data_IF_637425272938
#
_entry.id   IF_637425272938
#
_cell.length_a   1.000
_cell.length_b   1.000
_cell.length_c   1.000
_cell.angle_alpha   90.00
_cell.angle_beta   90.00
_cell.angle_gamma   90.00
#
_symmetry.space_group_name_H-M   'P 1'
#
loop_
_entity.id
_entity.type
_entity.pdbx_description
1 polymer ?
#
# COMPACT_ATOMS: atom_id res chain seq x y z
N UNK A 1 -4.68 -36.02 -23.02
CA UNK A 1 -3.98 -34.90 -22.48
C UNK A 1 -4.05 -34.08 -20.86
N UNK A 2 -3.18 -34.49 -19.96
CA UNK A 2 -3.70 -34.19 -18.42
C UNK A 2 -3.30 -32.97 -18.96
N UNK A 3 -4.56 -31.75 -18.17
CA UNK A 3 -3.73 -30.08 -18.20
C UNK A 3 -3.22 -30.15 -17.35
N UNK A 4 -2.30 -28.94 -17.36
CA UNK A 4 -1.00 -29.03 -16.60
C UNK A 4 -1.22 -28.47 -15.16
N UNK A 5 -2.93 -28.16 -14.86
CA UNK A 5 -3.72 -27.50 -13.97
C UNK A 5 -4.75 -28.21 -13.43
N UNK A 6 -4.72 -29.46 -13.58
CA UNK A 6 -5.52 -29.94 -13.38
C UNK A 6 -5.15 -31.05 -11.74
N UNK A 7 -5.62 -30.47 -10.67
CA UNK A 7 -5.52 -31.10 -9.51
C UNK A 7 -6.72 -30.82 -8.72
N UNK A 8 -7.17 -31.27 -7.28
CA UNK A 8 -8.56 -30.83 -6.72
C UNK A 8 -8.63 -29.50 -6.01
N UNK A 9 -7.52 -28.88 -6.20
CA UNK A 9 -7.42 -27.35 -5.46
C UNK A 9 -6.40 -26.43 -6.65
N UNK A 10 -7.26 -26.31 -8.09
CA UNK A 10 -6.82 -25.55 -9.37
C UNK A 10 -7.69 -24.02 -9.02
N UNK A 11 -7.08 -23.29 -7.99
CA UNK A 11 -7.59 -21.92 -8.16
C UNK A 11 -6.53 -21.18 -9.43
N UNK A 12 -7.90 -20.08 -9.80
CA UNK A 12 -7.49 -19.64 -10.47
C UNK A 12 -6.13 -18.48 -10.40
N UNK A 13 -5.29 -17.90 -11.01
CA UNK A 13 -4.46 -16.95 -10.73
C UNK A 13 -5.16 -15.82 -10.23
N UNK A 14 -6.63 -14.88 -10.72
CA UNK A 14 -7.17 -14.15 -9.70
C UNK A 14 -7.68 -14.60 -8.75
N UNK A 15 -8.18 -16.09 -7.94
CA UNK A 15 -8.58 -15.92 -6.74
C UNK A 15 -7.00 -16.36 -5.93
N UNK A 16 -5.93 -17.14 -6.48
CA UNK A 16 -4.81 -16.73 -5.86
C UNK A 16 -4.28 -15.66 -5.03
N UNK A 17 -4.17 -14.84 -6.24
CA UNK A 17 -4.14 -13.36 -5.88
C UNK A 17 -4.85 -12.66 -4.70
N UNK A 18 -6.19 -13.24 -4.68
CA UNK A 18 -6.79 -12.46 -4.05
C UNK A 18 -7.13 -12.92 -2.77
N UNK A 19 -7.15 -14.13 -2.40
CA UNK A 19 -6.42 -14.86 -1.58
C UNK A 19 -5.49 -14.63 -0.28
N UNK A 20 -4.05 -14.38 -1.80
CA UNK A 20 -2.93 -13.74 -0.34
C UNK A 20 -2.74 -12.29 -0.20
N UNK A 21 -3.24 -11.55 -1.30
CA UNK A 21 -3.56 -9.94 -0.50
C UNK A 21 -5.08 -9.96 0.15
N UNK A 22 -5.81 -10.54 0.36
CA UNK A 22 -6.68 -10.89 1.63
C UNK A 22 -5.89 -11.05 3.36
N UNK A 23 -5.21 -12.41 2.91
CA UNK A 23 -4.40 -12.68 4.13
C UNK A 23 -3.45 -11.81 4.50
N UNK A 24 -2.59 -11.06 3.67
CA UNK A 24 -1.71 -10.20 3.87
C UNK A 24 -2.12 -8.75 4.32
N UNK A 25 -3.30 -8.30 4.15
CA UNK A 25 -3.73 -7.02 4.58
C UNK A 25 -4.75 -7.21 6.04
N UNK A 26 -4.94 -8.93 6.21
CA UNK A 26 -4.88 -9.00 7.48
C UNK A 26 -4.03 -8.86 8.75
N UNK A 27 -2.60 -9.24 7.83
CA UNK A 27 -1.62 -8.86 8.95
C UNK A 27 -1.10 -8.11 8.99
N UNK A 28 -0.99 -7.27 7.90
CA UNK A 28 -0.83 -5.76 8.13
C UNK A 28 -2.12 -4.98 8.56
N UNK A 29 -3.06 -5.32 8.70
CA UNK A 29 -4.30 -4.81 9.83
C UNK A 29 -4.11 -4.73 11.31
N UNK A 30 -3.11 -6.28 11.66
CA UNK A 30 -2.59 -6.56 13.12
C UNK A 30 -1.66 -5.80 13.07
N UNK A 31 -0.70 -5.43 12.73
CA UNK A 31 0.78 -4.83 12.95
C UNK A 31 0.35 -3.22 13.64
N UNK A 32 -0.46 -2.90 12.30
CA UNK A 32 -1.05 -1.16 12.23
C UNK A 32 -2.22 -0.89 14.03
N UNK A 33 -2.59 -2.22 14.07
CA UNK A 33 -4.07 -1.87 14.99
C UNK A 33 -2.78 -2.37 16.68
N UNK A 34 -2.10 -2.80 16.60
CA UNK A 34 -1.08 -2.99 17.89
C UNK A 34 -0.39 -1.57 18.02
N UNK A 35 -0.05 -0.62 16.99
CA UNK A 35 0.34 0.91 17.07
C UNK A 35 -0.28 1.57 16.95
N UNK A 36 -2.02 1.38 17.15
CA UNK A 36 -3.10 2.34 17.10
C UNK A 36 -3.30 3.11 16.01
N UNK A 37 -3.03 2.72 14.55
CA UNK A 37 -2.98 3.13 13.37
C UNK A 37 -3.67 2.90 12.45
N UNK A 38 -4.66 3.63 11.61
CA UNK A 38 -5.24 2.90 10.75
C UNK A 38 -4.72 2.59 9.40
N UNK A 39 -4.81 2.03 8.38
CA UNK A 39 -4.33 1.78 7.21
C UNK A 39 -4.36 3.22 6.11
N UNK A 40 -5.26 4.05 6.27
CA UNK A 40 -5.48 5.56 6.08
C UNK A 40 -4.05 6.24 6.46
N UNK A 41 -3.75 5.88 7.83
CA UNK A 41 -3.07 6.89 8.09
C UNK A 41 -1.77 5.97 8.09
N UNK A 42 -1.76 5.23 7.57
CA UNK A 42 0.00 4.62 6.97
C UNK A 42 0.12 5.27 5.89
N UNK A 43 -0.78 4.32 4.72
CA UNK A 43 -0.37 5.42 3.53
C UNK A 43 -0.12 7.03 3.44
N UNK A 44 -0.76 7.50 4.46
CA UNK A 44 -0.43 8.87 4.31
C UNK A 44 0.98 9.53 4.65
N UNK A 45 1.29 8.54 5.93
CA UNK A 45 3.08 8.77 6.07
C UNK A 45 3.24 8.18 5.18
N UNK A 46 3.19 7.13 4.40
CA UNK A 46 3.77 6.59 3.21
C UNK A 46 4.12 7.69 2.07
N UNK A 47 3.19 8.24 1.86
CA UNK A 47 2.61 9.47 0.66
C UNK A 47 3.98 10.51 0.92
N UNK A 48 3.80 11.29 2.36
CA UNK A 48 4.57 12.16 2.95
C UNK A 48 6.11 11.46 2.57
N UNK A 49 6.40 10.36 2.71
CA UNK A 49 8.09 9.71 2.79
C UNK A 49 7.90 10.05 1.32
N UNK A 50 7.15 9.81 0.46
CA UNK A 50 7.74 9.80 -1.41
C UNK A 50 7.82 11.10 -1.45
N UNK A 51 7.23 12.02 -0.82
CA UNK A 51 7.22 13.29 -1.36
C UNK A 51 8.50 13.87 -0.61
N UNK A 52 8.99 13.35 -0.28
CA UNK A 52 10.32 13.87 0.35
C UNK A 52 10.57 14.02 2.10
N UNK A 53 9.28 13.16 2.24
CA UNK A 53 9.27 13.73 4.16
C UNK A 53 8.41 15.64 4.52
N UNK A 54 8.36 16.55 3.55
CA UNK A 54 8.03 17.48 3.35
C UNK A 54 7.21 17.91 2.35
N UNK A 55 5.96 18.54 2.04
CA UNK A 55 5.01 19.14 1.11
C UNK A 55 4.16 20.44 1.32
N UNK A 56 3.97 21.46 0.77
CA UNK A 56 2.77 22.49 0.87
C UNK A 56 1.29 21.87 1.50
N UNK A 57 0.58 22.35 2.29
CA UNK A 57 -0.15 21.00 3.15
C UNK A 57 -1.28 20.95 1.85
N UNK A 58 -1.71 21.94 1.02
CA UNK A 58 -2.46 21.77 -0.27
C UNK A 58 -1.97 20.94 -1.20
N UNK A 59 -0.74 20.65 -1.45
CA UNK A 59 -0.54 19.76 -2.40
C UNK A 59 -0.39 18.49 -1.92
N UNK A 60 0.18 18.55 -0.26
CA UNK A 60 -0.21 16.51 0.22
C UNK A 60 -1.64 16.27 0.28
N UNK A 61 -2.65 17.19 0.70
CA UNK A 61 -4.02 16.51 0.59
C UNK A 61 -4.34 16.48 -0.78
N UNK A 62 -4.27 17.51 -1.66
CA UNK A 62 -4.36 17.09 -3.32
C UNK A 62 -3.74 15.44 -3.01
N UNK A 63 -2.37 15.47 -3.26
CA UNK A 63 -2.19 14.09 -3.41
C UNK A 63 -2.74 13.32 -2.80
N UNK A 64 -3.14 12.90 -1.42
CA UNK A 64 -3.92 12.23 -0.67
C UNK A 64 -4.99 12.10 -1.05
N UNK A 65 -6.16 13.14 -1.64
CA UNK A 65 -7.07 12.75 -2.42
C UNK A 65 -7.11 11.67 -3.52
N UNK A 66 -6.08 12.63 -4.38
CA UNK A 66 -6.26 11.79 -5.84
C UNK A 66 -5.43 9.90 -5.43
N UNK A 67 -4.71 9.85 -4.47
CA UNK A 67 -4.23 8.57 -4.54
C UNK A 67 -5.24 7.68 -3.69
N UNK A 68 -5.78 8.26 -2.45
CA UNK A 68 -6.41 7.47 -1.93
C UNK A 68 -7.92 7.53 -1.93
N UNK A 69 -8.56 7.99 -3.24
CA UNK A 69 -9.22 8.48 -3.63
C UNK A 69 -10.43 9.05 -2.70
N UNK A 70 -9.93 9.89 -1.84
CA UNK A 70 -10.78 10.82 -0.84
C UNK A 70 -11.00 11.81 -1.54
N UNK A 71 -12.60 12.47 -0.79
CA UNK A 71 -12.84 13.61 -0.86
C UNK A 71 -12.10 14.47 -0.58
N UNK A 72 -12.05 16.17 -0.73
CA UNK A 72 -11.62 17.12 0.07
C UNK A 72 -11.44 17.18 1.95
N UNK A 73 -12.88 17.05 2.05
CA UNK A 73 -12.94 16.66 3.56
C UNK A 73 -12.15 15.73 4.26
N UNK A 74 -12.30 14.75 3.52
CA UNK A 74 -11.60 13.19 3.89
C UNK A 74 -9.90 13.50 3.85
N UNK A 75 -9.76 14.40 3.18
CA UNK A 75 -7.82 13.92 2.75
C UNK A 75 -7.41 15.33 3.86
N UNK A 76 -8.37 16.69 4.13
CA UNK A 76 -8.14 17.21 5.13
C UNK A 76 -7.73 16.59 6.85
N UNK A 77 -9.02 15.61 6.59
CA UNK A 77 -9.87 15.42 7.88
C UNK A 77 -8.10 14.07 8.37
N UNK A 78 -7.31 13.51 7.18
CA UNK A 78 -6.50 12.78 7.30
C UNK A 78 -5.37 13.26 7.73
N UNK A 79 -4.97 14.73 7.17
CA UNK A 79 -3.20 15.31 7.44
C UNK A 79 -3.99 15.91 8.66
N UNK A 80 -5.17 16.35 9.23
CA UNK A 80 -5.17 16.91 10.69
C UNK A 80 -4.98 15.73 11.44
N UNK A 81 -5.27 14.46 11.38
CA UNK A 81 -5.02 13.31 11.98
C UNK A 81 -3.33 13.47 12.49
N UNK A 82 -3.03 13.35 11.51
CA UNK A 82 -1.28 13.31 11.32
C UNK A 82 -0.58 14.67 12.05
N UNK A 83 -1.73 15.72 12.28
CA UNK A 83 -0.95 16.92 12.81
C UNK A 83 -1.22 16.85 14.61
N UNK A 84 -2.60 16.25 14.70
CA UNK A 84 -3.28 16.14 15.98
C UNK A 84 -2.20 14.94 16.75
N UNK A 85 -1.95 14.02 15.93
CA UNK A 85 -1.19 12.56 16.76
C UNK A 85 0.10 12.62 16.81
N UNK A 86 1.10 14.00 16.25
CA UNK A 86 2.17 14.44 16.20
C UNK A 86 3.17 13.71 15.41
N UNK A 87 2.40 12.97 14.45
CA UNK A 87 3.48 12.45 13.26
C UNK A 87 4.04 13.35 12.00
N UNK A 88 3.12 14.53 11.96
CA UNK A 88 3.49 14.87 10.89
C UNK A 88 3.82 16.49 12.40
N UNK A 89 4.08 17.72 11.64
CA UNK A 89 4.49 18.58 12.17
C UNK A 89 3.78 20.31 10.70
N UNK A 90 2.98 20.67 10.86
CA UNK A 90 2.84 21.90 10.31
C UNK A 90 3.29 23.59 10.77
N UNK A 91 4.05 23.92 9.45
CA UNK A 91 5.01 25.44 9.62
C UNK A 91 4.46 26.04 8.40
N UNK A 92 3.59 27.03 8.76
CA UNK A 92 2.88 28.02 8.17
C UNK A 92 1.96 27.31 7.15
N UNK A 93 2.56 26.78 6.06
CA UNK A 93 1.67 26.63 4.66
C UNK A 93 2.43 25.09 4.27
N UNK A 94 3.21 24.88 4.81
CA UNK A 94 4.20 23.43 4.44
C UNK A 94 3.49 22.00 5.88
N UNK A 95 3.65 21.05 5.27
CA UNK A 95 3.48 19.63 6.47
C UNK A 95 4.98 19.08 6.16
N UNK A 96 5.30 18.62 7.41
CA UNK A 96 6.36 17.80 7.13
C UNK A 96 6.74 16.72 8.46
N UNK A 97 7.06 15.41 8.13
CA UNK A 97 7.42 14.66 8.81
C UNK A 97 7.91 15.10 10.81
N UNK A 98 7.57 14.53 11.45
CA UNK A 98 8.03 14.77 13.16
C UNK A 98 8.74 13.33 12.77
N UNK A 99 9.60 13.19 13.72
CA UNK A 99 10.66 12.26 14.42
C UNK A 99 9.87 11.34 15.29
N UNK A 100 8.44 11.49 15.39
CA UNK A 100 7.53 10.05 15.87
C UNK A 100 6.95 9.64 14.83
N UNK A 101 6.18 10.51 13.74
CA UNK A 101 5.74 9.96 12.49
C UNK A 101 7.06 8.88 11.85
N UNK A 102 8.39 9.41 11.71
CA UNK A 102 9.22 8.80 11.05
C UNK A 102 9.44 7.44 11.69
N UNK A 103 9.48 7.31 13.09
CA UNK A 103 10.02 6.45 13.75
C UNK A 103 8.31 5.33 13.60
N UNK A 104 7.06 5.86 13.51
CA UNK A 104 5.68 5.00 13.48
C UNK A 104 6.07 3.92 12.31
N UNK A 105 6.71 5.01 11.03
CA UNK A 105 6.40 4.09 9.94
C UNK A 105 7.18 3.46 9.48
N UNK A 106 8.71 3.66 10.20
CA UNK A 106 9.84 2.58 10.22
C UNK A 106 9.90 1.59 10.92
N UNK A 107 8.81 1.25 12.30
CA UNK A 107 8.66 0.14 13.01
C UNK A 107 7.49 -0.47 11.94
N UNK A 108 6.44 0.13 11.95
CA UNK A 108 5.41 -0.66 10.48
C UNK A 108 6.24 -1.37 9.40
N UNK A 109 7.32 -0.57 8.96
CA UNK A 109 7.63 -1.66 7.58
C UNK A 109 8.90 -2.34 8.28
N UNK A 110 9.52 -2.17 9.49
CA UNK A 110 10.47 -3.36 9.83
C UNK A 110 9.59 -4.56 10.16
N UNK A 111 8.63 -4.61 11.42
CA UNK A 111 7.83 -5.47 11.76
C UNK A 111 7.30 -6.37 10.53
N UNK A 112 6.72 -5.20 9.10
CA UNK A 112 6.13 -5.99 8.40
C UNK A 112 7.17 -6.95 7.35
N UNK A 113 8.16 -6.62 7.51
CA UNK A 113 9.12 -6.84 6.64
C UNK A 113 10.27 -8.30 7.28
N UNK A 114 10.01 -8.39 8.34
CA UNK A 114 9.96 -9.72 9.68
C UNK A 114 8.87 -10.86 9.59
N UNK A 115 7.76 -10.18 9.39
CA UNK A 115 6.55 -10.98 8.78
C UNK A 115 6.76 -11.55 7.84
N UNK A 116 6.85 -10.90 6.31
CA UNK A 116 6.75 -11.26 5.02
C UNK A 116 8.12 -12.37 4.65
N UNK A 117 9.27 -11.93 5.60
CA UNK A 117 10.47 -12.87 6.09
C UNK A 117 10.06 -14.28 6.46
N UNK A 118 9.45 -14.45 7.25
CA UNK A 118 8.82 -15.41 8.12
C UNK A 118 7.73 -16.06 7.01
N UNK A 119 7.02 -15.74 6.20
CA UNK A 119 5.92 -16.01 5.19
C UNK A 119 6.67 -17.13 4.51
N UNK A 120 8.02 -16.30 4.05
CA UNK A 120 8.53 -16.73 2.41
C UNK A 120 9.71 -17.78 3.09
N UNK A 121 9.94 -17.96 4.01
CA UNK A 121 10.79 -19.22 4.51
C UNK A 121 10.24 -20.47 4.67
N UNK A 122 11.67 -21.16 3.70
CA UNK A 122 11.33 -22.60 3.16
C UNK A 122 10.56 -22.42 2.02
N UNK A 123 9.93 -21.58 1.20
CA UNK A 123 9.92 -21.19 -0.17
C UNK A 123 11.12 -21.36 -1.02
N UNK A 124 11.19 -21.86 -1.91
CA UNK A 124 12.17 -21.64 -3.44
C UNK A 124 12.20 -20.19 -3.59
N UNK A 125 13.44 -19.44 -3.80
CA UNK A 125 13.78 -18.12 -4.03
C UNK A 125 13.75 -18.15 -5.98
N UNK A 126 14.05 -18.96 -6.19
CA UNK A 126 13.47 -19.36 -7.79
C UNK A 126 12.56 -18.81 -8.08
N UNK A 127 11.02 -19.72 -7.15
CA UNK A 127 9.84 -19.56 -7.44
C UNK A 127 9.19 -18.51 -6.97
N UNK A 128 9.86 -17.59 -6.14
CA UNK A 128 9.29 -16.13 -5.67
C UNK A 128 9.87 -15.03 -6.40
N UNK A 129 10.94 -15.32 -6.99
CA UNK A 129 11.42 -14.55 -8.06
C UNK A 129 10.68 -14.85 -9.32
N UNK A 130 10.22 -15.80 -9.92
CA UNK A 130 9.16 -15.99 -10.67
C UNK A 130 7.81 -15.60 -10.65
N UNK A 131 7.21 -15.53 -9.39
CA UNK A 131 5.80 -15.35 -9.43
C UNK A 131 5.92 -13.51 -9.10
N UNK A 132 6.62 -12.73 -8.48
CA UNK A 132 6.97 -11.62 -8.59
C UNK A 132 6.96 -10.90 -9.92
N UNK A 133 7.94 -11.89 -10.91
CA UNK A 133 7.77 -11.28 -12.31
C UNK A 133 6.59 -10.95 -13.20
N UNK A 134 5.97 -12.90 -12.65
CA UNK A 134 4.31 -12.77 -13.35
C UNK A 134 3.71 -11.95 -13.18
N UNK A 135 3.53 -11.70 -11.84
CA UNK A 135 2.64 -10.41 -11.41
C UNK A 135 3.01 -9.05 -11.50
N UNK A 136 3.83 -8.41 -11.86
CA UNK A 136 4.56 -7.33 -12.44
C UNK A 136 4.03 -7.22 -13.70
N UNK A 137 4.40 -8.39 -14.42
CA UNK A 137 3.84 -8.27 -16.44
C UNK A 137 2.11 -8.77 -16.18
N UNK A 138 1.50 -8.85 -15.32
CA UNK A 138 0.30 -8.89 -15.14
C UNK A 138 -0.59 -7.50 -14.79
N UNK A 139 0.17 -6.73 -13.61
CA UNK A 139 -0.09 -5.55 -13.58
C UNK A 139 0.00 -4.40 -15.10
N UNK A 140 1.24 -4.15 -15.40
CA UNK A 140 1.41 -3.76 -16.64
C UNK A 140 0.16 -4.00 -17.89
N UNK A 141 -0.19 -5.43 -17.84
CA UNK A 141 -1.24 -5.57 -18.83
C UNK A 141 -2.64 -4.88 -18.45
N UNK A 142 -3.35 -5.43 -17.27
CA UNK A 142 -4.09 -4.84 -16.67
C UNK A 142 -4.50 -3.19 -16.59
N UNK A 143 -3.04 -2.70 -16.78
CA UNK A 143 -3.04 -0.88 -16.53
C UNK A 143 -3.13 -0.34 -17.94
N UNK A 144 -2.28 -1.43 -19.17
CA UNK A 144 -2.90 -0.93 -20.41
C UNK A 144 -4.00 -1.11 -20.89
N UNK A 145 -4.53 -2.11 -20.64
CA UNK A 145 -6.20 -2.48 -20.64
C UNK A 145 -7.33 -1.64 -20.41
N UNK A 146 -6.73 -1.08 -19.19
CA UNK A 146 -7.45 -0.09 -18.82
C UNK A 146 -7.57 1.64 -19.40
N UNK A 147 -6.28 1.74 -19.86
CA UNK A 147 -6.12 2.79 -20.16
C UNK A 147 -6.73 3.02 -21.91
N UNK A 148 -7.11 1.57 -22.54
CA UNK A 148 -7.21 1.71 -23.88
C UNK A 148 -9.03 1.54 -23.85
N UNK A 149 -9.50 1.07 -22.84
CA UNK A 149 -11.29 0.73 -22.49
C UNK A 149 -11.83 2.77 -22.73
N UNK A 150 -10.99 3.66 -21.53
CA UNK A 150 -11.14 5.17 -21.50
C UNK A 150 -10.92 6.14 -22.63
N UNK A 151 -10.50 5.68 -23.75
CA UNK A 151 -10.34 6.52 -24.77
C UNK A 151 -11.46 5.82 -25.84
N UNK A 152 -12.40 4.60 -25.69
CA UNK A 152 -13.51 4.72 -26.71
C UNK A 152 -14.75 5.29 -26.24
N UNK A 153 -14.95 5.89 -25.14
CA UNK A 153 -15.71 6.90 -24.88
C UNK A 153 -15.76 7.82 -24.94
N UNK A 154 -15.05 8.85 -25.75
CA UNK A 154 -15.08 10.15 -26.09
C UNK A 154 -15.51 10.59 -27.31
#
# INVERSE_FOLDING_TARGET
MTSPYGGPSSLTIGQAVGQAEASLTRLLTGVLAQRRTSRPTYLALQRLNTLGGHATRDDYERDLSEWLGLDGPGAQALAGELLERNLAAADDHDIRFTEQGRALREGILTEGAQITRALLTGLDVHDIETTIRTLQAITTRASRSASTTTEEHS
#
